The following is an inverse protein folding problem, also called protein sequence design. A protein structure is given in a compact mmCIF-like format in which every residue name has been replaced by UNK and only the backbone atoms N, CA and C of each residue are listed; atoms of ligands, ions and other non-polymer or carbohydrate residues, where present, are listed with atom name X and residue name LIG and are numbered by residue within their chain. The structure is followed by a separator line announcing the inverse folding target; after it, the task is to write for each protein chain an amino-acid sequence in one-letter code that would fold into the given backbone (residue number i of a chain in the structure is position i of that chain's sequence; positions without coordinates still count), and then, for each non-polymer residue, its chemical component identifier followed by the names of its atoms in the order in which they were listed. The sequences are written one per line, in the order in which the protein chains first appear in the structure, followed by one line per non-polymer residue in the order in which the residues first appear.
data_IF_169652931532
#
_entry.id   IF_169652931532
#
_cell.length_a   1.000
_cell.length_b   1.000
_cell.length_c   1.000
_cell.angle_alpha   90.00
_cell.angle_beta   90.00
_cell.angle_gamma   90.00
#
_symmetry.space_group_name_H-M   'P 1'
#
loop_
_entity.id
_entity.type
_entity.pdbx_description
1 polymer ?
#
# COMPACT_ATOMS: atom_id res chain seq x y z
N UNK A 1 11.97 13.45 -9.52
CA UNK A 1 11.17 12.20 -9.72
C UNK A 1 9.78 13.09 -10.78
N UNK A 2 9.14 12.64 -11.58
CA UNK A 2 8.36 13.29 -12.39
C UNK A 2 7.04 12.13 -12.30
N UNK A 3 5.80 12.52 -11.83
CA UNK A 3 4.87 12.52 -11.43
C UNK A 3 3.59 12.04 -12.49
N UNK A 4 2.59 11.37 -12.94
CA UNK A 4 1.06 11.55 -13.08
C UNK A 4 0.47 12.56 -12.54
N UNK A 5 -0.27 13.34 -12.88
CA UNK A 5 -1.66 14.10 -12.14
C UNK A 5 -2.46 13.18 -11.42
N UNK A 6 -2.81 12.34 -11.96
CA UNK A 6 -3.38 11.01 -11.26
C UNK A 6 -3.40 10.71 -9.72
N UNK A 7 -1.82 10.53 -9.43
CA UNK A 7 -1.33 10.33 -8.59
C UNK A 7 -0.99 11.00 -7.31
N UNK A 8 -1.75 12.27 -7.85
CA UNK A 8 -1.50 13.47 -6.35
C UNK A 8 -2.64 13.00 -5.35
N UNK A 9 -2.53 13.26 -3.95
CA UNK A 9 -3.21 12.81 -2.79
C UNK A 9 -2.77 14.05 -1.95
N UNK A 10 -3.78 14.36 -1.30
CA UNK A 10 -3.92 15.00 0.11
C UNK A 10 -4.68 14.40 1.46
N UNK A 11 -4.50 14.22 2.06
CA UNK A 11 -5.65 14.15 3.35
C UNK A 11 -4.97 14.68 4.57
N UNK A 12 -6.23 15.34 5.33
CA UNK A 12 -5.83 16.13 6.23
C UNK A 12 -6.90 15.87 7.36
N UNK A 13 -6.86 15.15 8.21
CA UNK A 13 -7.24 14.51 9.96
C UNK A 13 -6.38 14.21 10.98
N UNK A 14 -6.97 14.18 11.75
CA UNK A 14 -6.28 13.90 13.17
C UNK A 14 -6.12 12.08 13.12
N UNK A 15 -4.99 11.52 12.62
CA UNK A 15 -5.05 10.27 12.40
C UNK A 15 -3.21 10.03 13.47
N UNK A 16 -3.57 8.55 13.14
CA UNK A 16 -2.28 7.62 14.20
C UNK A 16 -1.74 6.85 13.41
N UNK A 17 -0.24 6.37 13.84
CA UNK A 17 0.13 5.41 12.82
C UNK A 17 0.93 4.61 13.28
N UNK A 18 1.33 3.49 12.85
CA UNK A 18 2.42 2.21 13.70
C UNK A 18 3.60 2.26 12.21
N UNK A 19 4.66 2.43 12.24
CA UNK A 19 5.81 2.62 11.66
C UNK A 19 6.76 1.38 11.51
N UNK A 20 7.39 0.94 10.68
CA UNK A 20 8.32 0.03 10.35
C UNK A 20 9.29 0.72 9.55
N UNK A 21 10.61 -0.17 9.06
CA UNK A 21 11.56 -0.03 8.21
C UNK A 21 11.76 -1.25 6.88
N UNK A 22 11.74 -1.08 5.45
CA UNK A 22 12.48 -2.21 5.23
C UNK A 22 13.82 -2.41 5.47
N UNK A 23 14.39 -3.92 4.67
CA UNK A 23 15.18 -4.53 5.47
C UNK A 23 16.39 -3.93 5.68
N UNK A 24 16.50 -2.60 4.51
CA UNK A 24 18.07 -1.96 4.40
C UNK A 24 18.34 -0.98 4.85
N UNK A 25 16.84 -0.61 5.33
CA UNK A 25 16.66 1.06 6.67
C UNK A 25 16.50 1.54 5.75
N UNK A 26 16.07 1.79 4.48
CA UNK A 26 16.19 3.20 3.84
C UNK A 26 14.81 3.31 3.22
N UNK A 27 13.78 2.97 3.60
CA UNK A 27 12.04 3.35 3.32
C UNK A 27 11.87 3.24 5.00
N UNK A 28 10.74 4.05 5.41
CA UNK A 28 9.79 4.02 6.55
C UNK A 28 8.71 3.34 5.89
N UNK A 29 7.63 2.45 6.03
CA UNK A 29 6.24 2.36 5.93
C UNK A 29 5.48 2.31 6.68
N UNK A 30 4.40 3.10 6.73
CA UNK A 30 3.56 3.23 8.02
C UNK A 30 2.29 2.89 7.54
N UNK A 31 1.48 2.81 8.60
CA UNK A 31 -0.17 2.35 8.20
C UNK A 31 -0.98 3.56 9.13
N UNK A 32 -1.31 4.15 9.21
CA UNK A 32 -1.84 5.11 9.34
C UNK A 32 -3.44 4.67 9.41
N UNK A 33 -4.42 5.17 10.70
CA UNK A 33 -5.72 5.15 10.93
C UNK A 33 -6.53 6.14 11.65
N UNK A 34 -7.81 6.10 12.12
CA UNK A 34 -7.97 6.83 13.01
C UNK A 34 -7.62 6.51 14.02
N UNK A 35 -7.92 7.13 15.28
CA UNK A 35 -7.15 6.81 16.80
C UNK A 35 -7.78 5.68 17.09
N UNK A 36 -6.56 4.94 18.00
CA UNK A 36 -7.19 3.76 18.83
C UNK A 36 -7.31 1.95 18.02
N UNK A 37 -7.02 2.64 16.69
CA UNK A 37 -7.05 1.63 15.40
C UNK A 37 -5.60 0.75 15.25
N UNK A 38 -4.56 1.91 15.61
CA UNK A 38 -3.27 1.75 14.65
C UNK A 38 -2.62 -0.04 14.84
N UNK A 39 -3.41 -0.77 15.83
CA UNK A 39 -2.79 -1.51 15.83
C UNK A 39 -3.23 -2.86 15.08
N UNK A 40 -4.44 -2.53 14.61
CA UNK A 40 -5.26 -3.58 13.70
C UNK A 40 -4.09 -3.46 12.36
N UNK A 41 -3.52 -2.15 12.34
CA UNK A 41 -3.44 -2.12 11.04
C UNK A 41 -1.74 -3.17 10.74
N UNK A 42 -1.05 -4.04 12.09
CA UNK A 42 0.09 -5.05 12.01
C UNK A 42 0.35 -5.71 11.16
N UNK A 43 -0.80 -6.30 10.14
CA UNK A 43 -0.47 -7.53 9.20
C UNK A 43 -0.47 -6.52 8.46
N UNK A 44 -1.03 -5.34 7.74
CA UNK A 44 -0.47 -4.77 6.76
C UNK A 44 0.37 -4.04 6.65
N UNK A 45 1.19 -3.90 7.88
CA UNK A 45 2.06 -3.18 7.60
C UNK A 45 3.59 -4.16 7.40
N UNK A 46 3.57 -5.53 8.34
CA UNK A 46 4.55 -6.66 7.92
C UNK A 46 4.27 -7.28 6.31
N UNK A 47 3.32 -7.03 5.87
CA UNK A 47 3.24 -7.37 3.92
C UNK A 47 3.34 -6.33 3.75
N UNK A 48 3.26 -5.31 3.15
CA UNK A 48 3.22 -3.99 2.82
C UNK A 48 5.42 -3.38 2.85
N UNK A 49 5.73 -3.67 3.94
CA UNK A 49 7.43 -4.15 4.24
C UNK A 49 7.81 -5.83 3.12
N UNK A 50 7.58 -6.97 3.47
CA UNK A 50 7.88 -7.66 2.88
C UNK A 50 7.46 -7.71 1.55
N UNK A 51 6.25 -7.19 1.00
CA UNK A 51 6.41 -7.08 -0.77
C UNK A 51 7.46 -5.71 -0.90
N UNK A 52 7.53 -4.95 -0.04
CA UNK A 52 8.57 -3.92 -0.80
C UNK A 52 9.80 -4.32 -0.86
N UNK A 53 10.33 -5.47 0.19
CA UNK A 53 11.62 -6.26 0.10
C UNK A 53 11.97 -7.24 -1.29
N UNK A 54 10.79 -7.85 -1.33
CA UNK A 54 10.63 -8.94 -2.28
C UNK A 54 10.95 -8.59 -3.48
N UNK A 55 10.06 -6.88 -3.98
CA UNK A 55 9.93 -6.38 -5.34
C UNK A 55 11.58 -5.66 -5.59
N UNK A 56 12.16 -5.40 -4.05
CA UNK A 56 12.81 -4.78 -4.43
C UNK A 56 14.87 -5.63 -5.14
N UNK A 57 14.23 -6.76 -4.16
CA UNK A 57 15.12 -8.00 -4.73
C UNK A 57 14.76 -8.61 -6.18
N UNK A 58 13.70 -8.66 -6.32
CA UNK A 58 13.20 -9.35 -7.73
C UNK A 58 13.35 -8.13 -8.88
N UNK A 59 13.47 -7.43 -8.54
CA UNK A 59 13.91 -6.37 -10.01
C UNK A 59 14.88 -5.70 -9.51
N UNK A 60 15.70 -6.08 -8.77
CA UNK A 60 17.13 -5.64 -8.58
C UNK A 60 17.07 -4.26 -8.74
N UNK A 61 15.98 -3.49 -8.26
CA UNK A 61 15.25 -2.10 -7.94
C UNK A 61 15.38 -1.81 -6.75
N UNK A 62 15.99 -0.92 -6.05
CA UNK A 62 15.28 -0.28 -4.61
C UNK A 62 13.92 0.74 -5.10
N UNK A 63 12.96 0.45 -3.66
CA UNK A 63 12.18 1.60 -4.05
C UNK A 63 12.79 3.11 -3.68
N UNK A 64 12.31 3.99 -4.62
CA UNK A 64 13.17 5.25 -4.83
C UNK A 64 12.81 6.09 -4.20
N UNK A 65 11.98 6.01 -2.87
CA UNK A 65 11.56 7.10 -1.96
C UNK A 65 11.83 6.57 -0.67
N UNK A 66 11.72 7.41 0.44
CA UNK A 66 12.04 7.28 1.38
C UNK A 66 10.89 7.01 2.54
N UNK A 67 9.43 6.65 1.96
CA UNK A 67 8.55 6.92 2.78
C UNK A 67 7.54 5.75 1.84
N UNK A 68 7.00 5.39 2.31
CA UNK A 68 5.57 4.55 2.20
C UNK A 68 4.49 4.40 3.07
N UNK A 69 3.30 5.42 2.97
CA UNK A 69 2.27 5.50 3.75
C UNK A 69 1.06 4.68 3.21
N UNK A 70 0.41 4.36 4.26
CA UNK A 70 -0.48 3.21 4.12
C UNK A 70 -2.19 3.54 5.03
N UNK A 71 -2.95 4.30 3.90
CA UNK A 71 -3.99 5.11 4.89
C UNK A 71 -4.92 4.06 5.10
N UNK A 72 -5.38 3.59 6.36
CA UNK A 72 -7.27 3.09 6.09
C UNK A 72 -8.18 3.78 6.34
N UNK A 73 -8.68 4.66 4.96
CA UNK A 73 -9.91 5.22 4.92
C UNK A 73 -10.97 5.11 5.70
N UNK A 74 -11.95 5.80 6.43
CA UNK A 74 -13.01 5.62 7.33
C UNK A 74 -14.18 5.48 5.83
N UNK A 75 -14.37 6.24 4.98
CA UNK A 75 -14.62 5.97 3.69
C UNK A 75 -14.20 5.93 2.91
N UNK A 76 -14.25 4.99 1.82
CA UNK A 76 -13.75 4.87 0.62
C UNK A 76 -14.48 3.69 0.01
N UNK A 77 -15.01 4.15 -1.51
CA UNK A 77 -15.46 3.33 -2.19
C UNK A 77 -14.57 2.28 -3.17
N UNK A 78 -13.31 2.94 -3.39
CA UNK A 78 -12.97 1.09 -4.25
C UNK A 78 -12.64 0.41 -2.67
N UNK A 79 -11.52 -0.52 -3.07
CA UNK A 79 -10.79 -1.70 -2.61
C UNK A 79 -9.93 -0.79 -1.90
N UNK A 80 -8.69 -0.26 -2.90
CA UNK A 80 -7.13 0.83 -2.65
C UNK A 80 -7.30 1.64 -3.65
N UNK A 81 -6.20 2.31 -3.77
CA UNK A 81 -5.83 3.04 -4.59
C UNK A 81 -4.30 3.44 -4.80
N UNK A 82 -3.24 3.12 -5.69
CA UNK A 82 -1.62 3.40 -5.72
C UNK A 82 -1.09 4.79 -5.15
N UNK A 83 -1.78 5.48 -4.78
CA UNK A 83 -1.38 7.03 -4.58
C UNK A 83 0.13 7.17 -4.15
N UNK A 84 1.35 7.83 -4.85
CA UNK A 84 2.44 7.71 -4.86
C UNK A 84 3.14 8.34 -3.28
N UNK A 85 3.24 7.44 -2.62
CA UNK A 85 4.11 7.19 -1.32
C UNK A 85 3.01 7.66 -0.05
N UNK A 86 1.41 7.39 -1.05
CA UNK A 86 0.15 7.20 0.22
C UNK A 86 -0.93 6.46 -0.42
N UNK A 87 -0.67 5.37 -0.50
CA UNK A 87 -1.28 4.33 -0.98
C UNK A 87 -2.92 4.52 -0.22
N UNK A 88 -3.87 4.33 -0.75
CA UNK A 88 -5.08 4.59 0.14
C UNK A 88 -6.40 3.69 0.16
N UNK A 89 -6.41 2.88 1.10
CA UNK A 89 -7.27 1.62 1.37
C UNK A 89 -8.38 1.97 2.15
N UNK A 90 -9.59 1.09 1.68
CA UNK A 90 -10.73 1.07 2.73
C UNK A 90 -10.05 0.32 3.84
N UNK A 91 -10.72 0.66 4.83
CA UNK A 91 -10.66 0.14 6.37
C UNK A 91 -10.17 -1.36 6.63
N UNK A 92 -11.10 -1.81 5.73
CA UNK A 92 -11.68 -3.46 5.72
C UNK A 92 -10.47 -4.21 5.34
N UNK A 93 -9.60 -2.97 4.25
CA UNK A 93 -9.04 -4.08 3.22
C UNK A 93 -7.35 -3.69 3.61
N UNK A 94 -7.29 -2.70 4.50
CA UNK A 94 -6.20 -3.11 5.25
C UNK A 94 -5.86 -3.44 6.80
N UNK A 95 -6.98 -2.84 7.69
CA UNK A 95 -6.78 -3.33 9.11
C UNK A 95 -7.47 -4.93 9.27
N UNK A 96 -6.32 -5.58 10.58
CA UNK A 96 -7.27 -6.69 10.57
C UNK A 96 -7.20 -7.09 11.66
N UNK A 97 -8.53 -7.73 12.59
CA UNK A 97 -9.59 -7.97 13.54
C UNK A 97 -8.95 -9.59 13.82
N UNK A 98 -8.42 -10.29 14.43
CA UNK A 98 -8.47 -11.68 15.11
C UNK A 98 -9.73 -12.36 15.65
N UNK A 99 -11.02 -11.00 15.79
CA UNK A 99 -12.05 -12.17 16.30
C UNK A 99 -13.34 -11.98 14.86
N UNK A 100 -12.65 -12.21 13.83
CA UNK A 100 -13.53 -12.67 12.49
C UNK A 100 -13.47 -13.76 12.34
N UNK A 101 -14.79 -14.35 11.93
CA UNK A 101 -15.53 -15.78 11.86
C UNK A 101 -14.47 -16.34 10.89
N UNK A 102 -13.79 -15.53 9.60
CA UNK A 102 -12.86 -16.20 8.38
C UNK A 102 -12.02 -15.48 8.54
N UNK A 103 -10.08 -15.26 9.45
CA UNK A 103 -9.51 -15.47 10.00
C UNK A 103 -8.79 -15.73 8.34
N UNK A 104 -8.61 -16.94 8.02
CA UNK A 104 -7.53 -17.27 6.71
C UNK A 104 -7.84 -16.66 5.66
N UNK A 105 -9.58 -16.62 5.21
CA UNK A 105 -9.83 -15.57 3.88
C UNK A 105 -9.83 -14.31 4.07
N UNK A 106 -9.98 -13.55 5.19
CA UNK A 106 -9.03 -12.06 5.49
C UNK A 106 -8.14 -11.76 5.55
N UNK A 107 -7.28 -12.60 6.20
CA UNK A 107 -6.00 -12.17 6.07
C UNK A 107 -4.87 -12.35 4.66
N UNK A 108 -5.52 -13.55 3.96
CA UNK A 108 -5.37 -13.55 2.28
C UNK A 108 -5.77 -12.33 1.74
N UNK A 109 -7.54 -12.11 1.80
CA UNK A 109 -7.63 -10.68 0.97
C UNK A 109 -6.91 -9.31 1.47
N UNK A 110 -6.72 -9.46 2.35
CA UNK A 110 -5.89 -8.08 2.93
C UNK A 110 -4.43 -8.16 2.33
N UNK A 111 -3.51 -9.51 2.47
CA UNK A 111 -2.47 -9.74 1.80
C UNK A 111 -2.81 -9.38 0.38
N UNK A 112 -3.39 -9.58 -0.45
CA UNK A 112 -3.48 -9.70 -1.92
C UNK A 112 -3.32 -8.09 -2.28
N UNK A 113 -4.60 -7.43 -1.36
CA UNK A 113 -4.75 -6.04 -1.65
C UNK A 113 -3.45 -5.33 -1.35
N UNK A 114 -2.83 -5.36 -0.59
CA UNK A 114 -1.71 -5.25 0.28
C UNK A 114 -0.57 -5.21 -0.95
N UNK A 115 -0.59 -6.32 -1.80
CA UNK A 115 0.95 -6.51 -2.47
C UNK A 115 0.53 -5.90 -3.82
N UNK A 116 -0.66 -6.03 -4.23
CA UNK A 116 -1.73 -5.24 -5.40
C UNK A 116 -1.28 -3.72 -4.94
N UNK A 117 -1.01 -3.12 -4.60
CA UNK A 117 -1.21 -1.53 -4.26
C UNK A 117 0.47 -1.32 -3.76
N UNK A 118 1.15 -2.18 -3.49
CA UNK A 118 2.42 -1.72 -3.45
C UNK A 118 3.23 -2.73 -4.93
N UNK A 119 3.05 -3.19 -5.63
CA UNK A 119 3.56 -3.41 -6.40
C UNK A 119 3.22 -2.37 -7.67
N UNK A 120 2.39 -1.62 -7.62
CA UNK A 120 1.99 -0.50 -8.36
C UNK A 120 3.01 0.34 -8.78
N UNK A 121 3.75 0.69 -7.35
CA UNK A 121 4.64 1.46 -7.09
C UNK A 121 5.80 1.43 -8.04
N UNK A 122 5.92 0.14 -8.74
CA UNK A 122 7.03 -0.08 -9.26
C UNK A 122 6.38 -0.14 -10.83
N UNK A 123 5.11 -0.66 -11.17
CA UNK A 123 4.50 -1.18 -12.12
C UNK A 123 2.89 -0.41 -12.13
N UNK A 124 3.27 1.16 -12.64
CA UNK A 124 2.11 2.41 -12.51
C UNK A 124 2.95 3.55 -12.33
N UNK A 125 3.78 3.47 -11.21
CA UNK A 125 4.29 5.03 -10.41
C UNK A 125 6.04 5.14 -11.64
N UNK A 126 6.57 3.99 -11.19
CA UNK A 126 7.94 4.56 -11.67
C UNK A 126 7.88 4.03 -13.01
N UNK A 127 7.38 3.05 -13.39
CA UNK A 127 7.15 2.30 -14.82
C UNK A 127 5.84 2.76 -15.06
N UNK A 128 5.60 3.97 -15.91
CA UNK A 128 3.76 4.48 -16.16
C UNK A 128 3.75 3.70 -17.38
N UNK A 129 2.23 3.69 -18.13
CA UNK A 129 1.74 3.40 -19.19
C UNK A 129 1.99 4.60 -19.86
N UNK A 130 1.81 4.88 -21.31
CA UNK A 130 1.84 6.45 -21.77
C UNK A 130 0.59 6.55 -22.47
N UNK A 131 0.31 5.52 -22.08
CA UNK A 131 -1.48 5.82 -22.32
C UNK A 131 -2.58 4.76 -22.07
N UNK A 132 -3.93 5.03 -21.73
CA UNK A 132 -4.72 4.55 -21.30
C UNK A 132 -5.13 3.07 -21.87
N UNK A 133 -5.15 2.58 -23.17
CA UNK A 133 -5.30 1.82 -23.43
C UNK A 133 -4.19 0.58 -23.38
N UNK A 134 -3.37 0.92 -22.34
CA UNK A 134 -2.49 0.23 -21.79
C UNK A 134 -2.45 -0.21 -20.31
N UNK A 135 -3.50 0.03 -19.79
CA UNK A 135 -3.67 -0.58 -18.24
C UNK A 135 -3.58 -1.35 -17.59
N UNK A 136 -4.11 -2.45 -18.60
CA UNK A 136 -3.29 -4.16 -18.23
C UNK A 136 -2.01 -3.31 -18.08
N UNK A 137 -0.77 -2.86 -18.56
CA UNK A 137 0.73 -2.92 -17.97
C UNK A 137 0.77 -2.50 -16.61
N UNK A 138 -0.54 -1.74 -15.78
CA UNK A 138 -0.99 -1.26 -14.54
C UNK A 138 -1.33 -2.38 -14.18
N UNK A 139 -2.54 -2.46 -14.46
CA UNK A 139 -3.60 -3.79 -13.27
C UNK A 139 -2.90 -4.95 -13.39
N UNK A 140 -2.70 -5.81 -14.80
CA UNK A 140 -1.95 -7.60 -14.43
C UNK A 140 -0.99 -7.38 -13.95
N UNK A 141 -0.10 -6.24 -14.07
CA UNK A 141 0.97 -6.81 -13.06
C UNK A 141 1.28 -6.58 -11.43
N UNK A 142 0.36 -6.01 -11.38
CA UNK A 142 -0.20 -6.20 -9.80
C UNK A 142 -1.10 -6.96 -9.32
N UNK A 143 -1.52 -7.62 -9.96
CA UNK A 143 -2.11 -9.30 -9.71
C UNK A 143 -1.33 -10.05 -8.76
#
# INVERSE_FOLDING_TARGET
MHMSSYLVALVARDFEYIEGTTINGTTHVRVYTVKSHAKLGTFGLEGGIAVVNNLSKYLNMKYPLTKMDMLAAPVFEYGAMEKTELLIYNGHTLLFDVITTDIRGKMKGIASIVAHEVAHQWFGNIISMDWRNQLWLKERFSI
#
